data_IF_880375037049
#
_entry.id   IF_880375037049
#
_cell.length_a   1.000
_cell.length_b   1.000
_cell.length_c   1.000
_cell.angle_alpha   90.00
_cell.angle_beta   90.00
_cell.angle_gamma   90.00
#
_symmetry.space_group_name_H-M   'P 1'
#
loop_
_entity.id
_entity.type
_entity.pdbx_description
1 polymer ?
#
# COMPACT_ATOMS: atom_id res chain seq x y z
N UNK A 1 -28.47 0.48 -11.91
CA UNK A 1 -29.75 1.19 -11.29
C UNK A 1 -31.19 0.95 -12.85
N UNK A 2 -32.15 0.70 -12.56
CA UNK A 2 -33.46 0.38 -13.57
C UNK A 2 -34.56 1.56 -12.91
N UNK A 3 -34.91 1.89 -14.28
CA UNK A 3 -36.43 2.87 -14.29
C UNK A 3 -37.59 2.05 -14.86
N UNK A 4 -39.12 1.87 -13.79
CA UNK A 4 -39.88 0.81 -14.28
C UNK A 4 -40.59 2.12 -14.80
N UNK A 5 -41.39 2.04 -16.34
CA UNK A 5 -42.31 3.22 -17.12
C UNK A 5 -43.57 2.39 -17.76
N UNK A 6 -44.62 2.71 -17.55
CA UNK A 6 -45.45 2.08 -18.50
C UNK A 6 -45.25 0.74 -18.64
N UNK A 7 -44.90 -0.37 -17.83
CA UNK A 7 -44.83 -1.72 -17.32
C UNK A 7 -43.43 -2.34 -17.98
N UNK A 8 -42.63 -1.11 -18.85
CA UNK A 8 -41.62 -1.59 -19.26
C UNK A 8 -40.35 -1.31 -18.22
N UNK A 9 -39.27 -1.81 -18.00
CA UNK A 9 -37.55 -1.54 -17.32
C UNK A 9 -36.67 -0.74 -18.15
N UNK A 10 -36.43 0.32 -17.89
CA UNK A 10 -35.19 1.15 -18.71
C UNK A 10 -33.73 0.96 -17.95
N UNK A 11 -32.66 0.37 -18.42
CA UNK A 11 -31.61 0.58 -17.89
C UNK A 11 -30.10 1.85 -18.69
N UNK A 12 -30.97 2.10 -19.48
CA UNK A 12 -29.92 3.43 -20.29
C UNK A 12 -30.70 4.79 -20.26
N UNK A 13 -30.03 5.52 -20.32
CA UNK A 13 -30.27 7.21 -20.38
C UNK A 13 -30.90 7.28 -21.59
N UNK A 14 -32.49 7.96 -22.54
CA UNK A 14 -32.66 7.60 -23.34
C UNK A 14 -34.41 8.61 -23.65
N UNK A 15 -34.31 9.01 -24.41
CA UNK A 15 -35.87 9.29 -24.91
C UNK A 15 -36.61 8.16 -25.58
N UNK A 16 -37.81 7.51 -24.69
CA UNK A 16 -38.59 6.60 -24.81
C UNK A 16 -40.08 7.19 -25.26
N UNK A 17 -40.38 6.70 -26.10
CA UNK A 17 -42.10 6.90 -26.45
C UNK A 17 -42.85 5.29 -26.35
N UNK A 18 -43.85 6.05 -25.42
CA UNK A 18 -45.07 4.62 -25.59
C UNK A 18 -46.41 5.56 -26.45
N UNK A 19 -47.51 4.83 -26.69
CA UNK A 19 -48.45 4.72 -27.10
C UNK A 19 -49.51 4.13 -26.22
N UNK A 20 -50.22 5.11 -25.53
CA UNK A 20 -51.20 4.79 -24.72
C UNK A 20 -52.82 5.04 -25.47
N UNK A 21 -53.51 3.63 -25.37
CA UNK A 21 -55.12 3.79 -25.53
C UNK A 21 -55.62 4.40 -24.58
N UNK A 22 -57.02 5.42 -24.99
CA UNK A 22 -57.68 5.71 -24.34
C UNK A 22 -58.95 4.72 -24.39
N UNK A 23 -59.94 4.78 -23.25
CA UNK A 23 -61.02 4.10 -23.41
C UNK A 23 -61.97 3.75 -24.45
N UNK A 24 -61.67 5.20 -25.17
CA UNK A 24 -62.77 5.62 -26.30
C UNK A 24 -61.83 5.23 -27.61
N UNK A 25 -60.75 4.59 -27.82
CA UNK A 25 -59.74 4.32 -29.07
C UNK A 25 -59.24 5.08 -29.82
N UNK A 26 -59.21 6.40 -28.74
CA UNK A 26 -58.62 7.80 -29.65
C UNK A 26 -56.79 7.25 -28.64
N UNK A 27 -55.11 7.34 -29.75
CA UNK A 27 -54.15 7.05 -29.11
C UNK A 27 -53.85 8.46 -28.67
N UNK A 28 -53.08 8.40 -27.85
CA UNK A 28 -51.84 9.51 -26.43
C UNK A 28 -50.85 8.71 -26.78
N UNK A 29 -49.62 9.74 -27.00
CA UNK A 29 -48.63 9.33 -27.07
C UNK A 29 -47.82 10.49 -25.81
N UNK A 30 -46.85 9.23 -25.05
CA UNK A 30 -46.44 9.60 -23.99
C UNK A 30 -45.12 9.46 -24.00
N UNK A 31 -44.25 10.65 -23.61
CA UNK A 31 -42.60 10.34 -23.97
C UNK A 31 -41.78 10.58 -22.45
N UNK A 32 -41.33 9.74 -22.58
CA UNK A 32 -40.18 10.11 -21.07
C UNK A 32 -38.74 10.39 -21.83
N UNK A 33 -38.28 11.26 -20.69
CA UNK A 33 -36.66 11.50 -20.99
C UNK A 33 -36.34 11.28 -19.72
N UNK A 34 -35.32 10.08 -19.81
CA UNK A 34 -34.86 9.61 -18.71
C UNK A 34 -33.32 9.68 -18.74
N UNK A 35 -32.71 9.95 -17.43
CA UNK A 35 -31.17 10.11 -17.05
C UNK A 35 -31.25 9.10 -16.00
N UNK A 36 -30.04 8.09 -16.65
CA UNK A 36 -29.65 7.60 -15.37
C UNK A 36 -28.57 7.59 -15.01
N UNK A 37 -27.81 7.86 -13.51
CA UNK A 37 -26.57 8.24 -13.18
C UNK A 37 -25.84 6.88 -13.31
N UNK A 38 -24.61 6.83 -13.48
CA UNK A 38 -23.83 5.87 -12.68
C UNK A 38 -23.56 5.86 -11.36
N UNK A 39 -23.51 4.77 -10.53
CA UNK A 39 -22.77 5.29 -9.08
C UNK A 39 -21.29 5.04 -9.75
N UNK A 40 -19.96 5.02 -8.85
CA UNK A 40 -19.19 5.17 -8.90
C UNK A 40 -18.50 4.69 -7.30
N UNK A 41 -18.14 3.11 -7.24
CA UNK A 41 -17.31 2.67 -6.38
C UNK A 41 -15.96 2.90 -6.06
N UNK A 42 -15.55 4.02 -4.95
CA UNK A 42 -14.16 4.01 -5.45
C UNK A 42 -13.44 3.20 -4.49
N UNK A 43 -12.64 2.55 -4.19
CA UNK A 43 -11.62 1.68 -3.67
C UNK A 43 -10.45 1.88 -3.25
N UNK A 44 -9.94 2.58 -2.09
CA UNK A 44 -8.73 2.51 -1.54
C UNK A 44 -7.85 1.55 -1.07
N UNK A 45 -6.74 1.66 -0.81
CA UNK A 45 -5.76 0.26 -0.59
C UNK A 45 -4.94 0.70 0.72
N UNK A 46 -4.47 1.31 1.48
CA UNK A 46 -3.75 2.05 2.93
C UNK A 46 -3.11 1.02 4.03
N UNK A 47 -1.79 1.12 4.27
CA UNK A 47 -0.97 0.94 4.94
C UNK A 47 -0.23 2.07 5.87
N UNK A 48 -0.77 1.97 6.89
CA UNK A 48 -0.48 3.48 8.19
C UNK A 48 0.08 2.19 9.21
N UNK A 49 0.93 3.26 10.21
CA UNK A 49 1.15 3.14 11.26
C UNK A 49 0.52 3.68 12.27
N UNK A 50 -0.01 3.16 13.24
CA UNK A 50 -0.84 3.19 14.52
C UNK A 50 -1.97 3.82 14.33
N UNK A 51 -2.38 4.74 13.33
CA UNK A 51 -3.73 5.43 12.57
C UNK A 51 -4.10 5.84 11.33
N UNK A 52 -5.02 6.14 10.91
CA UNK A 52 -4.92 6.68 9.54
C UNK A 52 -6.50 7.36 9.68
N UNK A 53 -6.21 8.49 8.82
CA UNK A 53 -7.16 9.64 8.95
C UNK A 53 -7.94 9.45 7.35
N UNK A 54 -8.93 9.40 7.39
CA UNK A 54 -10.06 9.00 6.04
C UNK A 54 -11.16 9.77 6.35
N UNK A 55 -11.59 10.38 5.21
CA UNK A 55 -13.25 11.19 5.28
C UNK A 55 -13.09 12.00 6.51
N UNK A 56 -12.39 12.62 7.25
CA UNK A 56 -12.36 13.32 8.54
C UNK A 56 -12.44 12.51 10.24
N UNK A 57 -12.66 11.11 9.97
CA UNK A 57 -12.19 10.30 10.73
C UNK A 57 -11.42 9.26 11.25
N UNK A 58 -10.58 9.37 12.33
CA UNK A 58 -9.68 8.62 12.45
C UNK A 58 -10.00 6.94 12.79
N UNK A 59 -8.96 6.05 11.95
CA UNK A 59 -9.26 4.73 12.46
C UNK A 59 -7.83 4.08 13.02
N UNK A 60 -7.78 3.60 13.85
CA UNK A 60 -6.27 2.96 14.51
C UNK A 60 -6.64 1.62 14.41
N UNK A 61 -7.64 0.77 13.89
CA UNK A 61 -7.41 -0.75 13.64
C UNK A 61 -7.48 -0.85 11.92
N UNK A 62 -6.62 -2.26 11.66
CA UNK A 62 -6.87 -2.76 10.26
C UNK A 62 -8.34 -3.08 10.01
N UNK A 63 -9.09 -3.12 8.74
CA UNK A 63 -10.30 -3.40 8.68
C UNK A 63 -10.33 -2.99 7.17
N UNK A 64 -11.95 -2.81 7.40
CA UNK A 64 -12.55 -2.71 5.56
C UNK A 64 -13.45 -1.49 6.15
N UNK A 65 -13.41 -0.28 5.73
CA UNK A 65 -14.33 1.01 6.29
C UNK A 65 -14.99 1.36 4.76
N UNK A 66 -16.25 1.52 5.20
CA UNK A 66 -17.14 2.48 3.84
C UNK A 66 -17.47 3.38 4.44
N UNK A 67 -17.92 4.38 3.21
CA UNK A 67 -18.10 5.48 3.73
C UNK A 67 -19.28 6.03 2.38
N UNK A 68 -20.51 6.52 2.14
CA UNK A 68 -21.76 6.75 1.07
C UNK A 68 -21.65 8.41 1.07
N UNK A 69 -21.57 8.54 0.34
CA UNK A 69 -21.08 10.25 -0.08
C UNK A 69 -22.75 10.21 -1.17
N UNK A 70 -23.49 11.33 -1.35
CA UNK A 70 -24.52 11.44 -2.26
C UNK A 70 -24.04 12.60 -3.20
N UNK A 71 -24.25 11.96 -3.90
CA UNK A 71 -23.78 13.15 -5.73
C UNK A 71 -25.07 14.06 -5.72
N UNK A 72 -24.51 15.35 -6.36
CA UNK A 72 -25.13 15.91 -6.37
C UNK A 72 -26.72 15.75 -7.28
N UNK A 73 -27.00 14.70 -7.84
CA UNK A 73 -28.32 14.04 -8.08
C UNK A 73 -28.75 13.27 -7.60
N UNK A 74 -28.96 13.20 -6.56
CA UNK A 74 -29.14 12.09 -5.26
C UNK A 74 -28.87 10.88 -5.21
N UNK A 75 -27.94 10.08 -6.17
CA UNK A 75 -27.55 8.99 -6.58
C UNK A 75 -26.59 8.69 -5.19
N UNK A 76 -26.26 7.73 -4.48
CA UNK A 76 -25.58 7.29 -3.13
C UNK A 76 -23.88 6.71 -4.32
N UNK A 77 -23.03 7.30 -3.55
CA UNK A 77 -21.94 6.21 -4.29
C UNK A 77 -20.83 6.24 -2.78
N UNK A 78 -20.15 4.31 -3.25
CA UNK A 78 -20.05 3.61 -2.20
C UNK A 78 -18.38 3.90 -1.74
N UNK A 79 -17.96 4.97 -1.26
CA UNK A 79 -16.05 4.75 -0.58
C UNK A 79 -16.12 3.49 -0.01
N UNK A 80 -14.79 2.91 -0.39
CA UNK A 80 -14.63 1.73 0.48
C UNK A 80 -13.24 1.54 0.61
N UNK A 81 -12.68 1.96 2.00
CA UNK A 81 -10.96 1.67 2.07
C UNK A 81 -10.86 0.44 2.70
N UNK A 82 -9.71 -0.30 2.50
CA UNK A 82 -9.18 -1.57 2.86
C UNK A 82 -7.60 -0.81 3.88
N UNK A 83 -7.67 -0.87 4.92
CA UNK A 83 -6.64 -0.16 5.79
C UNK A 83 -6.04 -1.47 6.57
N UNK A 84 -4.72 -1.39 6.34
CA UNK A 84 -4.15 -1.75 6.98
C UNK A 84 -2.95 -0.76 8.32
N UNK A 85 -3.48 -1.05 9.36
CA UNK A 85 -2.53 -0.46 10.43
C UNK A 85 -1.80 -1.59 10.76
N UNK A 86 0.00 -1.40 11.24
CA UNK A 86 0.67 -2.33 11.49
C UNK A 86 0.96 -1.77 12.97
N UNK A 87 0.25 -2.88 14.09
CA UNK A 87 0.74 -3.09 15.46
C UNK A 87 2.27 -3.15 15.50
N UNK A 88 2.70 -2.12 15.98
CA UNK A 88 4.01 -2.17 16.18
C UNK A 88 4.26 -2.42 17.54
N UNK A 89 4.56 -3.80 17.78
CA UNK A 89 4.84 -3.89 19.08
C UNK A 89 6.47 -4.12 19.06
N UNK A 90 7.27 -3.31 19.61
CA UNK A 90 8.78 -3.23 19.35
C UNK A 90 9.15 -4.41 19.98
N UNK A 91 9.25 -5.67 19.52
CA UNK A 91 10.64 -6.38 19.58
C UNK A 91 11.68 -6.23 18.86
N UNK A 92 12.69 -6.37 19.99
CA UNK A 92 13.97 -6.49 18.99
C UNK A 92 14.17 -6.98 17.89
N UNK A 93 14.78 -6.58 16.96
CA UNK A 93 14.91 -7.39 15.78
C UNK A 93 16.02 -7.66 15.51
N UNK A 94 16.58 -8.69 15.30
CA UNK A 94 18.03 -9.12 14.95
C UNK A 94 18.02 -9.14 13.17
N UNK A 95 19.51 -8.44 12.17
CA UNK A 95 19.58 -8.43 11.03
C UNK A 95 20.93 -9.03 11.27
N UNK A 96 20.71 -10.03 10.05
CA UNK A 96 21.71 -10.67 10.00
C UNK A 96 22.21 -10.35 8.31
N UNK A 97 23.33 -10.06 7.82
CA UNK A 97 23.92 -9.29 6.35
C UNK A 97 25.23 -10.03 6.37
N UNK A 98 25.07 -10.75 5.05
CA UNK A 98 26.01 -11.34 4.78
C UNK A 98 26.45 -10.44 3.64
N UNK A 99 28.28 -9.85 3.89
CA UNK A 99 28.79 -9.46 3.48
C UNK A 99 29.04 -9.64 2.12
N UNK A 100 29.33 -9.27 1.16
CA UNK A 100 30.12 -9.37 -0.37
C UNK A 100 31.34 -9.64 -0.15
N UNK A 101 32.40 -9.26 -1.38
CA UNK A 101 33.81 -9.55 -1.36
C UNK A 101 34.06 -7.46 -2.03
N UNK A 102 32.90 -6.49 -1.96
CA UNK A 102 32.77 -5.43 -1.93
C UNK A 102 32.27 -4.47 -0.81
N UNK A 103 32.37 -5.20 0.13
CA UNK A 103 31.62 -4.26 1.23
C UNK A 103 31.46 -3.36 1.99
N UNK A 104 33.26 -2.13 1.19
CA UNK A 104 33.31 -1.33 1.53
C UNK A 104 32.03 0.04 1.24
N UNK A 105 31.28 -0.44 -0.35
CA UNK A 105 30.18 0.64 -0.30
C UNK A 105 28.52 -0.20 0.46
N UNK A 106 28.77 -1.31 1.17
CA UNK A 106 27.53 -1.27 2.29
C UNK A 106 27.36 -0.35 3.05
N UNK A 107 26.26 0.16 3.15
CA UNK A 107 25.68 0.85 4.20
C UNK A 107 24.30 0.50 5.05
N UNK A 108 24.12 0.43 5.89
CA UNK A 108 22.62 0.46 6.31
C UNK A 108 22.06 1.50 7.40
N UNK A 109 20.62 1.47 7.27
CA UNK A 109 20.25 2.64 8.05
C UNK A 109 18.96 2.25 8.85
N UNK A 110 18.83 2.39 9.78
CA UNK A 110 17.02 2.82 10.79
C UNK A 110 16.63 3.86 10.55
N UNK A 111 15.31 4.31 10.75
CA UNK A 111 14.97 6.06 10.78
C UNK A 111 13.43 4.86 11.71
N UNK A 112 13.32 6.32 11.98
CA UNK A 112 11.99 6.70 12.69
C UNK A 112 11.19 7.64 11.55
N UNK A 113 9.18 7.47 11.94
CA UNK A 113 8.58 7.80 10.93
C UNK A 113 8.63 9.31 10.61
N UNK A 114 9.60 9.92 11.35
CA UNK A 114 10.44 11.75 11.59
C UNK A 114 11.52 11.66 10.83
N UNK A 115 11.92 10.16 10.04
CA UNK A 115 13.65 10.37 9.65
C UNK A 115 14.49 10.57 10.37
N UNK A 116 14.19 10.24 11.59
CA UNK A 116 15.74 10.33 12.57
C UNK A 116 16.01 9.16 12.60
N UNK A 117 17.40 9.50 12.33
CA UNK A 117 18.19 8.30 12.26
C UNK A 117 18.71 7.53 13.79
N UNK A 118 18.53 6.25 13.77
CA UNK A 118 18.37 5.50 14.87
C UNK A 118 20.06 4.35 14.67
N UNK A 119 19.73 3.66 13.85
CA UNK A 119 21.34 3.58 13.43
C UNK A 119 21.96 3.93 12.16
N UNK A 120 22.95 3.84 12.08
CA UNK A 120 23.90 4.15 10.30
C UNK A 120 24.95 3.36 10.88
N UNK A 121 25.40 2.71 10.02
CA UNK A 121 26.33 0.96 9.97
C UNK A 121 26.98 1.01 8.47
N UNK A 122 28.25 0.89 8.56
CA UNK A 122 29.32 1.08 7.65
C UNK A 122 29.82 2.26 7.09
N UNK A 123 30.73 2.16 6.21
CA UNK A 123 31.23 1.17 5.38
C UNK A 123 31.80 -0.09 6.50
N UNK A 124 32.09 -1.43 5.64
CA UNK A 124 33.04 -2.44 6.19
C UNK A 124 34.15 -2.42 5.96
N UNK A 125 35.10 -3.00 6.75
CA UNK A 125 36.61 -3.31 6.17
C UNK A 125 36.68 -4.13 5.19
N UNK A 126 36.43 -3.85 3.96
CA UNK A 126 37.06 -4.12 2.83
C UNK A 126 37.87 -3.26 1.79
N UNK A 127 38.42 -4.17 0.84
CA UNK A 127 39.52 -3.77 0.02
C UNK A 127 38.66 -3.41 -1.35
N UNK A 128 39.03 -1.75 -2.12
CA UNK A 128 38.24 -0.90 -2.92
C UNK A 128 38.58 -2.15 -4.28
N UNK A 129 39.27 -2.99 -4.33
CA UNK A 129 39.26 -4.28 -5.55
C UNK A 129 38.76 -5.30 -4.99
N UNK A 130 38.23 -5.45 -3.65
CA UNK A 130 37.50 -6.98 -3.74
C UNK A 130 38.00 -7.20 -2.30
N UNK A 131 37.52 -8.23 -1.72
CA UNK A 131 38.23 -8.71 -0.33
C UNK A 131 38.54 -7.97 0.75
N UNK A 132 39.23 -8.47 1.89
CA UNK A 132 39.68 -7.62 2.66
C UNK A 132 38.98 -8.81 4.21
N UNK A 133 38.99 -7.92 5.47
CA UNK A 133 39.03 -8.59 6.34
C UNK A 133 37.39 -9.18 6.90
N UNK A 134 36.48 -8.05 6.45
CA UNK A 134 35.09 -8.37 6.68
C UNK A 134 34.27 -8.79 4.89
N UNK A 135 35.27 -9.02 4.16
CA UNK A 135 34.37 -9.33 3.01
C UNK A 135 34.02 -11.17 3.23
N UNK A 136 32.94 -11.21 2.82
CA UNK A 136 32.22 -12.69 2.91
C UNK A 136 31.74 -12.87 4.00
N UNK A 137 31.82 -12.30 5.17
CA UNK A 137 31.36 -12.24 6.52
C UNK A 137 29.89 -11.96 6.76
N UNK A 138 29.33 -12.78 7.74
CA UNK A 138 28.13 -12.44 8.42
C UNK A 138 28.18 -11.47 9.54
N UNK A 139 27.53 -9.96 9.47
CA UNK A 139 27.43 -9.06 10.76
C UNK A 139 26.27 -9.52 11.27
N UNK A 140 25.92 -9.76 12.67
CA UNK A 140 24.60 -9.87 12.77
C UNK A 140 24.63 -8.84 13.96
N UNK A 141 23.34 -8.12 13.79
CA UNK A 141 23.01 -6.63 14.69
C UNK A 141 21.36 -6.42 15.58
N UNK A 142 21.82 -6.72 16.73
CA UNK A 142 20.64 -6.52 17.36
C UNK A 142 20.15 -5.47 17.07
N UNK A 143 18.50 -5.04 16.99
CA UNK A 143 17.75 -3.67 16.59
C UNK A 143 17.30 -3.57 17.83
N UNK A 144 17.08 -2.55 18.43
CA UNK A 144 16.63 -2.29 19.66
C UNK A 144 15.69 -0.91 19.44
N UNK A 145 14.19 -0.99 18.69
CA UNK A 145 13.70 0.00 18.62
C UNK A 145 12.41 0.41 19.62
N UNK A 146 11.69 1.71 19.59
CA UNK A 146 10.63 1.96 20.81
C UNK A 146 9.35 1.81 20.17
N UNK A 147 8.34 1.56 20.80
CA UNK A 147 7.19 0.85 20.87
C UNK A 147 6.48 2.23 20.47
N UNK A 148 5.07 1.90 19.42
CA UNK A 148 4.40 2.73 18.84
C UNK A 148 5.20 3.66 18.17
N UNK A 149 6.02 3.64 17.33
CA UNK A 149 6.58 4.33 16.13
C UNK A 149 6.91 3.04 15.19
N UNK A 150 6.53 4.00 13.90
CA UNK A 150 7.33 2.58 12.61
C UNK A 150 8.93 3.30 11.96
N UNK A 151 9.26 2.37 11.56
CA UNK A 151 10.51 2.29 11.35
C UNK A 151 10.89 1.99 9.58
N UNK A 152 12.09 2.50 9.19
CA UNK A 152 12.15 2.40 7.95
C UNK A 152 14.06 1.71 7.88
N UNK A 153 13.88 0.40 6.86
CA UNK A 153 15.34 0.01 7.37
C UNK A 153 15.57 -0.01 5.95
N UNK A 154 16.67 0.92 5.60
CA UNK A 154 17.63 0.91 4.00
C UNK A 154 19.03 0.59 4.34
N UNK A 155 19.11 -0.51 3.09
CA UNK A 155 20.43 -1.04 2.89
C UNK A 155 21.03 -0.37 1.50
N UNK A 156 22.20 0.27 1.50
CA UNK A 156 22.14 1.26 0.18
C UNK A 156 23.46 0.61 0.25
N UNK A 157 24.30 0.76 -1.16
CA UNK A 157 25.17 0.17 -2.13
C UNK A 157 25.85 1.27 -2.94
N UNK A 158 27.02 1.86 -2.47
CA UNK A 158 27.30 3.05 -3.31
C UNK A 158 27.50 3.12 -4.32
N UNK A 159 27.74 1.49 -5.35
CA UNK A 159 28.07 1.96 -6.75
C UNK A 159 26.64 1.92 -7.26
N UNK A 160 25.76 0.90 -6.57
CA UNK A 160 24.46 0.45 -7.09
C UNK A 160 24.10 -0.78 -7.94
N UNK A 161 25.07 -1.60 -7.49
CA UNK A 161 25.14 -3.12 -8.20
C UNK A 161 24.53 -4.27 -7.04
N UNK A 162 23.89 -3.80 -5.88
CA UNK A 162 23.22 -4.27 -4.67
C UNK A 162 24.90 -5.11 -3.57
N UNK A 163 24.20 -6.07 -3.41
CA UNK A 163 25.10 -6.96 -2.62
C UNK A 163 25.90 -8.28 -3.73
N UNK A 164 25.90 -7.89 -4.62
CA UNK A 164 26.16 -8.51 -6.34
C UNK A 164 27.75 -8.83 -6.16
N UNK A 165 28.23 -9.29 -5.35
CA UNK A 165 30.22 -9.96 -5.39
C UNK A 165 30.37 -10.88 -6.85
N UNK A 166 29.14 -11.62 -6.96
CA UNK A 166 29.25 -12.75 -8.20
C UNK A 166 29.89 -12.40 -9.70
N UNK A 167 28.89 -11.24 -10.09
CA UNK A 167 29.24 -10.21 -10.99
C UNK A 167 30.17 -10.43 -11.40
N UNK A 168 31.24 -9.87 -10.56
CA UNK A 168 32.86 -8.98 -10.73
C UNK A 168 33.53 -10.58 -10.50
N UNK A 169 33.19 -11.65 -9.83
CA UNK A 169 33.83 -13.28 -9.58
C UNK A 169 33.80 -13.41 -8.28
N UNK A 170 32.95 -12.60 -7.29
CA UNK A 170 33.15 -12.76 -5.75
C UNK A 170 31.80 -13.63 -5.40
N UNK A 171 31.40 -13.44 -4.48
CA UNK A 171 30.42 -14.37 -3.42
C UNK A 171 29.72 -12.91 -3.51
N UNK A 172 27.88 -13.91 -3.65
CA UNK A 172 27.08 -12.34 -3.82
C UNK A 172 26.65 -12.31 -1.75
N UNK A 173 26.47 -10.98 -1.31
CA UNK A 173 25.84 -10.85 -0.20
C UNK A 173 24.22 -11.33 -0.21
N UNK A 174 23.85 -10.94 1.11
CA UNK A 174 22.34 -11.31 1.56
C UNK A 174 22.29 -10.77 2.46
N UNK A 175 20.97 -10.43 3.24
CA UNK A 175 20.41 -10.26 4.67
C UNK A 175 18.77 -10.06 4.69
N UNK A 176 18.89 -10.62 5.57
CA UNK A 176 17.43 -10.69 6.65
C UNK A 176 16.97 -9.74 8.03
N UNK A 177 16.08 -9.62 8.21
CA UNK A 177 15.54 -8.96 9.13
C UNK A 177 14.89 -9.64 9.94
N UNK A 178 14.80 -10.68 11.13
CA UNK A 178 13.74 -11.43 12.03
C UNK A 178 13.69 -10.56 13.27
N UNK A 179 12.37 -11.05 13.66
CA UNK A 179 11.63 -10.54 15.24
C UNK A 179 12.52 -11.73 16.19
N UNK A 180 11.90 -11.93 16.94
CA UNK A 180 12.58 -12.50 18.39
C UNK A 180 12.09 -13.95 18.26
N UNK A 181 10.91 -14.39 17.40
CA UNK A 181 10.56 -15.87 16.84
C UNK A 181 11.26 -16.39 15.56
N UNK A 182 12.48 -15.85 15.05
CA UNK A 182 12.90 -15.92 13.77
C UNK A 182 12.08 -15.90 12.61
N UNK A 183 11.06 -14.96 12.80
CA UNK A 183 9.83 -14.89 11.71
C UNK A 183 10.92 -13.58 10.63
N UNK A 184 11.13 -13.89 9.65
CA UNK A 184 11.41 -12.62 8.63
C UNK A 184 10.37 -11.83 8.70
N UNK A 185 10.62 -10.40 8.65
CA UNK A 185 9.65 -8.93 8.55
C UNK A 185 9.95 -8.33 7.60
#
# INVERSE_FOLDING_TARGET
NQYLWNGNTYLQSGIFVDTLQTSQGCDSIATLNLTIYSIFDNIDSVSSCQSYTWNGVQYDSSGIYTDTVQTAFGCDSINTLYLTVNDNTAAPLTLELMLDDYCLETFWTVKDSQDSIWYNEGPYNCNPTGGGNQANTTIIKDIYLVENDCYTFELSDYYGDGLGGSFWGGTDGSWTLKDLNNVIV
#
